data_IF_953599594534
#
_entry.id   IF_953599594534
#
_cell.length_a   1.000
_cell.length_b   1.000
_cell.length_c   1.000
_cell.angle_alpha   90.00
_cell.angle_beta   90.00
_cell.angle_gamma   90.00
#
_symmetry.space_group_name_H-M   'P 1'
#
loop_
_entity.id
_entity.type
_entity.pdbx_description
1 polymer ?
#
# COMPACT_ATOMS: atom_id res chain seq x y z
N UNK A 1 -34.92 -19.12 -7.35
CA UNK A 1 -33.89 -18.82 -6.95
C UNK A 1 -33.97 -17.44 -5.56
N UNK A 2 -34.68 -17.48 -4.03
CA UNK A 2 -35.11 -16.73 -3.75
C UNK A 2 -34.01 -15.78 -3.22
N UNK A 3 -33.90 -14.52 -3.49
CA UNK A 3 -33.14 -13.49 -3.37
C UNK A 3 -33.22 -13.23 -1.82
N UNK A 4 -32.30 -13.58 -0.72
CA UNK A 4 -32.67 -13.44 0.59
C UNK A 4 -31.38 -11.80 0.86
N UNK A 5 -32.42 -10.85 1.30
CA UNK A 5 -31.56 -9.80 2.05
C UNK A 5 -31.35 -9.93 3.36
N UNK A 6 -29.93 -9.45 3.94
CA UNK A 6 -29.76 -9.40 5.23
C UNK A 6 -29.05 -8.11 5.20
N UNK A 7 -30.01 -7.78 6.60
CA UNK A 7 -29.50 -6.31 7.17
C UNK A 7 -28.22 -6.68 8.41
N UNK A 8 -27.44 -6.01 8.15
CA UNK A 8 -26.33 -5.54 9.56
C UNK A 8 -26.70 -4.82 10.59
N UNK A 9 -26.15 -5.25 11.64
CA UNK A 9 -26.90 -4.99 13.05
C UNK A 9 -26.31 -3.65 13.34
N UNK A 10 -25.03 -2.85 12.32
CA UNK A 10 -24.41 -1.76 12.81
C UNK A 10 -24.94 -0.46 11.99
N UNK A 11 -24.92 0.66 12.38
CA UNK A 11 -25.41 1.81 11.91
C UNK A 11 -24.34 1.86 10.34
N UNK A 12 -25.85 2.35 9.66
CA UNK A 12 -25.19 2.45 8.09
C UNK A 12 -24.66 4.18 8.12
N UNK A 13 -23.23 3.90 7.22
CA UNK A 13 -22.38 5.48 7.29
C UNK A 13 -22.82 6.26 5.66
N UNK A 14 -23.89 5.37 5.50
CA UNK A 14 -24.57 6.18 4.07
C UNK A 14 -25.82 5.74 4.38
N UNK A 15 -26.84 6.73 4.06
CA UNK A 15 -28.44 6.52 4.20
C UNK A 15 -28.67 5.77 3.12
N UNK A 16 -29.43 4.64 2.89
CA UNK A 16 -30.25 3.64 2.04
C UNK A 16 -30.97 4.55 0.72
N UNK A 17 -31.43 5.34 0.87
CA UNK A 17 -32.24 6.04 -0.33
C UNK A 17 -31.05 7.10 -1.16
N UNK A 18 -30.01 7.30 -0.52
CA UNK A 18 -28.87 8.05 -1.50
C UNK A 18 -28.06 6.75 -1.94
N UNK A 19 -27.68 6.07 -1.22
CA UNK A 19 -26.85 4.64 -1.55
C UNK A 19 -27.49 4.00 -3.13
N UNK A 20 -28.98 3.78 -2.75
CA UNK A 20 -29.73 3.17 -3.86
C UNK A 20 -29.91 4.11 -5.29
N UNK A 21 -29.87 5.56 -4.87
CA UNK A 21 -29.99 6.59 -6.24
C UNK A 21 -28.56 6.53 -7.03
N UNK A 22 -27.18 6.96 -6.09
CA UNK A 22 -26.02 6.32 -6.48
C UNK A 22 -26.01 4.81 -7.69
N UNK A 23 -26.39 3.89 -6.70
CA UNK A 23 -26.45 2.80 -7.82
C UNK A 23 -27.36 2.89 -8.89
N UNK A 24 -28.64 3.21 -8.66
CA UNK A 24 -29.24 3.40 -10.10
C UNK A 24 -28.49 4.25 -11.25
N UNK A 25 -27.78 5.54 -10.60
CA UNK A 25 -27.19 6.19 -11.73
C UNK A 25 -25.92 5.06 -12.05
N UNK A 26 -25.26 4.29 -11.60
CA UNK A 26 -24.26 3.80 -12.17
C UNK A 26 -24.67 2.68 -12.62
N UNK A 27 -25.79 1.83 -12.19
CA UNK A 27 -26.19 1.18 -13.48
C UNK A 27 -26.86 1.56 -14.69
N UNK A 28 -27.47 2.67 -14.70
CA UNK A 28 -27.74 3.45 -15.74
C UNK A 28 -26.91 3.91 -16.74
N UNK A 29 -25.48 3.86 -16.21
CA UNK A 29 -24.45 5.29 -17.23
C UNK A 29 -23.69 4.73 -18.03
N UNK A 30 -23.93 4.07 -19.05
CA UNK A 30 -23.95 3.31 -20.07
C UNK A 30 -22.56 3.66 -20.73
N UNK A 31 -21.92 5.17 -20.44
CA UNK A 31 -20.45 5.68 -21.09
C UNK A 31 -19.81 5.64 -19.22
N UNK A 32 -20.49 5.17 -18.36
CA UNK A 32 -19.49 3.82 -17.28
C UNK A 32 -19.20 2.85 -17.61
N UNK A 33 -17.98 2.85 -18.51
CA UNK A 33 -16.65 1.77 -18.81
C UNK A 33 -16.47 0.61 -17.54
N UNK A 34 -16.78 -0.23 -17.36
CA UNK A 34 -16.00 -0.64 -16.04
C UNK A 34 -14.57 -1.00 -16.46
N UNK A 35 -13.56 -1.13 -15.80
CA UNK A 35 -12.18 -0.86 -15.25
C UNK A 35 -11.52 -1.34 -16.31
N UNK A 36 -11.04 -0.90 -17.52
CA UNK A 36 -10.88 -1.28 -18.62
C UNK A 36 -9.37 -2.05 -17.79
N UNK A 37 -9.11 -3.44 -18.15
CA UNK A 37 -8.18 -3.87 -17.34
C UNK A 37 -6.78 -3.31 -19.01
N UNK A 38 -5.88 -2.56 -17.57
CA UNK A 38 -4.63 -2.46 -18.56
C UNK A 38 -3.93 -4.01 -19.81
N UNK A 39 -3.88 -3.62 -21.03
CA UNK A 39 -3.29 -4.64 -21.79
C UNK A 39 -1.78 -4.41 -21.93
N UNK A 40 -1.35 -3.23 -22.45
CA UNK A 40 -0.73 -2.89 -22.77
C UNK A 40 0.83 -2.59 -22.66
N UNK A 41 0.99 -2.10 -21.30
CA UNK A 41 1.79 -2.43 -19.92
C UNK A 41 1.62 -2.57 -18.76
N UNK A 42 2.33 -3.31 -18.02
CA UNK A 42 2.03 -3.74 -16.33
C UNK A 42 2.66 -2.12 -15.60
N UNK A 43 3.24 -1.34 -16.10
CA UNK A 43 3.46 -0.33 -15.85
C UNK A 43 1.77 0.99 -15.72
N UNK A 44 0.82 0.22 -16.42
CA UNK A 44 -0.25 1.24 -16.37
C UNK A 44 -0.63 1.71 -14.94
N UNK A 45 -1.06 3.49 -14.92
CA UNK A 45 -1.40 4.14 -13.72
C UNK A 45 -0.45 4.85 -13.11
N UNK A 46 0.94 4.16 -13.22
CA UNK A 46 1.80 4.55 -12.60
C UNK A 46 2.41 5.85 -13.38
N UNK A 47 2.71 5.03 -14.45
CA UNK A 47 4.12 6.59 -15.37
C UNK A 47 3.34 7.75 -15.44
N UNK A 48 4.18 8.71 -14.91
CA UNK A 48 3.94 10.33 -15.16
C UNK A 48 4.61 10.68 -16.20
N UNK A 49 4.20 11.83 -16.88
CA UNK A 49 5.06 12.93 -17.53
C UNK A 49 6.13 13.59 -16.75
N UNK A 50 7.30 13.67 -16.87
CA UNK A 50 7.85 14.24 -15.78
C UNK A 50 7.67 15.56 -16.24
N UNK A 51 7.68 16.14 -17.47
CA UNK A 51 7.00 17.56 -17.62
C UNK A 51 5.96 18.16 -17.10
N UNK A 52 4.54 17.30 -17.04
CA UNK A 52 3.30 18.06 -16.38
C UNK A 52 2.84 17.17 -15.43
N UNK A 53 3.12 16.00 -15.01
CA UNK A 53 2.47 15.16 -14.08
C UNK A 53 1.43 14.05 -14.83
N UNK A 54 0.46 14.41 -16.23
CA UNK A 54 -0.25 13.64 -16.05
C UNK A 54 0.31 12.40 -16.69
N UNK A 55 -0.46 11.36 -17.19
CA UNK A 55 -0.47 10.25 -17.21
C UNK A 55 0.30 9.69 -18.49
N UNK A 56 1.19 8.91 -18.56
CA UNK A 56 2.02 8.27 -19.73
C UNK A 56 1.18 7.34 -20.34
N UNK A 57 0.51 7.44 -21.62
CA UNK A 57 -0.22 6.31 -21.92
C UNK A 57 0.61 5.31 -22.71
N UNK A 58 1.32 4.06 -22.87
CA UNK A 58 1.39 2.80 -23.40
C UNK A 58 0.52 3.07 -24.99
N UNK A 59 1.30 3.48 -26.10
CA UNK A 59 1.03 3.55 -27.52
C UNK A 59 1.30 2.00 -27.91
N UNK A 60 -0.19 1.44 -28.77
CA UNK A 60 -0.04 0.03 -29.49
C UNK A 60 0.13 0.62 -31.24
N UNK A 61 1.20 0.31 -31.69
CA UNK A 61 1.44 0.03 -33.10
C UNK A 61 1.65 -1.13 -33.49
N UNK A 62 0.91 -1.65 -34.68
CA UNK A 62 1.45 -2.79 -35.35
C UNK A 62 2.89 -2.90 -35.77
N UNK A 63 3.45 -4.21 -35.40
CA UNK A 63 4.93 -4.44 -35.76
C UNK A 63 5.81 -3.74 -34.87
N UNK A 64 5.69 -3.01 -33.76
CA UNK A 64 6.38 -2.60 -32.31
C UNK A 64 5.96 -2.60 -31.46
N UNK A 65 6.81 -2.58 -30.39
CA UNK A 65 6.95 -2.57 -29.03
C UNK A 65 5.62 -1.69 -28.58
N UNK A 66 6.04 0.06 -29.76
CA UNK A 66 5.52 1.19 -29.42
C UNK A 66 6.05 2.36 -28.45
N UNK A 67 5.68 2.58 -27.56
CA UNK A 67 6.60 3.81 -26.75
C UNK A 67 5.05 5.01 -26.15
N UNK A 68 5.35 5.66 -25.20
CA UNK A 68 4.97 6.35 -23.97
C UNK A 68 4.43 7.61 -24.55
N UNK A 69 3.27 8.41 -24.58
CA UNK A 69 2.67 9.45 -24.84
C UNK A 69 2.32 9.95 -23.89
N UNK A 70 2.42 11.49 -23.99
CA UNK A 70 1.81 12.12 -22.95
C UNK A 70 0.36 12.55 -23.12
N UNK A 71 -0.66 12.21 -22.18
CA UNK A 71 -2.21 12.21 -22.76
C UNK A 71 -2.54 13.87 -22.85
N UNK A 72 -1.86 14.86 -21.91
CA UNK A 72 -2.14 16.06 -21.50
C UNK A 72 -1.58 16.64 -23.54
N UNK A 73 -0.40 16.07 -23.40
CA UNK A 73 -0.29 16.47 -25.37
C UNK A 73 -0.89 15.83 -26.24
N UNK A 74 -1.22 14.96 -26.22
CA UNK A 74 -2.31 13.99 -27.14
C UNK A 74 -3.69 14.63 -26.99
N UNK A 75 -4.28 15.25 -26.21
CA UNK A 75 -5.77 15.74 -25.84
C UNK A 75 -5.69 16.76 -26.31
N UNK A 76 -5.08 17.42 -25.48
CA UNK A 76 -4.90 19.46 -25.73
C UNK A 76 -3.61 20.17 -26.08
N UNK A 77 -2.64 19.72 -26.65
CA UNK A 77 -1.41 19.90 -26.89
C UNK A 77 -0.92 20.79 -25.84
N UNK A 78 -1.50 20.66 -24.36
CA UNK A 78 -0.88 21.69 -23.47
C UNK A 78 0.47 21.28 -22.60
N UNK A 79 1.09 20.88 -23.62
CA UNK A 79 2.69 19.79 -22.53
C UNK A 79 3.22 19.96 -24.28
N UNK A 80 4.84 20.07 -23.74
CA UNK A 80 5.47 20.11 -24.71
C UNK A 80 5.90 18.75 -25.02
N UNK A 81 5.64 17.66 -23.98
CA UNK A 81 5.88 16.08 -24.26
C UNK A 81 6.96 15.18 -23.90
N UNK A 82 6.80 14.84 -23.11
CA UNK A 82 8.11 13.56 -22.30
C UNK A 82 9.20 13.18 -23.63
N UNK A 83 8.96 13.48 -24.47
CA UNK A 83 9.91 13.46 -25.62
C UNK A 83 9.90 11.66 -26.47
N UNK A 84 10.52 10.89 -26.64
CA UNK A 84 10.06 9.44 -27.33
C UNK A 84 10.70 8.28 -26.54
N UNK A 85 9.85 7.71 -25.02
CA UNK A 85 10.39 6.93 -24.44
C UNK A 85 9.65 5.92 -24.76
N UNK A 86 10.77 4.87 -25.22
CA UNK A 86 10.35 3.66 -25.77
C UNK A 86 9.54 2.60 -24.78
N UNK A 87 8.91 1.54 -25.17
CA UNK A 87 8.21 1.03 -24.26
C UNK A 87 8.96 -0.35 -23.34
N UNK A 88 9.31 -0.93 -24.05
CA UNK A 88 10.15 -2.09 -23.75
C UNK A 88 11.88 -1.42 -23.02
N UNK A 89 12.14 -0.75 -23.70
CA UNK A 89 13.55 0.21 -22.93
C UNK A 89 12.46 0.54 -21.79
N UNK A 90 12.09 1.67 -21.50
CA UNK A 90 11.38 1.95 -19.82
C UNK A 90 11.05 0.59 -18.91
N UNK A 91 10.15 0.16 -19.47
CA UNK A 91 9.65 -1.73 -18.71
C UNK A 91 11.19 -2.40 -17.97
N UNK A 92 12.20 -2.32 -19.24
CA UNK A 92 13.39 -3.41 -18.51
C UNK A 92 13.92 -2.31 -17.53
N UNK A 93 14.22 -1.21 -17.89
CA UNK A 93 14.67 -0.19 -16.63
C UNK A 93 14.19 -0.33 -15.63
N UNK A 94 12.66 0.03 -15.25
CA UNK A 94 12.26 -0.46 -13.82
C UNK A 94 12.31 -1.92 -13.63
N UNK A 95 11.90 -2.66 -14.40
CA UNK A 95 12.06 -4.13 -13.56
C UNK A 95 13.57 -4.38 -13.30
N UNK A 96 14.50 -3.59 -13.88
CA UNK A 96 16.09 -3.50 -13.43
C UNK A 96 15.84 -3.20 -11.89
N UNK A 97 15.58 -2.11 -11.82
CA UNK A 97 15.18 -0.78 -10.68
C UNK A 97 14.70 -1.36 -9.70
N UNK A 98 13.42 -2.07 -10.09
CA UNK A 98 12.79 -2.86 -9.16
C UNK A 98 13.76 -4.13 -8.14
N UNK A 99 14.34 -5.06 -9.18
CA UNK A 99 15.31 -5.94 -8.65
C UNK A 99 16.54 -5.58 -7.93
N UNK A 100 16.92 -4.35 -8.04
CA UNK A 100 18.40 -3.33 -7.59
C UNK A 100 17.18 -2.96 -6.14
N UNK A 101 16.07 -2.38 -5.92
CA UNK A 101 15.91 -1.72 -4.58
C UNK A 101 15.10 -2.95 -3.95
N UNK A 102 14.55 -3.64 -4.81
CA UNK A 102 14.06 -4.79 -3.08
C UNK A 102 15.62 -5.69 -2.83
N UNK A 103 16.50 -6.28 -3.51
CA UNK A 103 17.72 -6.65 -3.47
C UNK A 103 18.01 -5.92 -1.87
N UNK A 104 18.59 -4.56 -2.22
CA UNK A 104 19.05 -3.60 -1.35
C UNK A 104 18.11 -3.30 0.22
N UNK A 105 16.92 -3.43 0.34
CA UNK A 105 15.76 -3.87 0.76
C UNK A 105 15.54 -5.19 1.84
N UNK A 106 15.89 -6.43 1.50
CA UNK A 106 15.84 -7.08 1.88
C UNK A 106 17.14 -7.59 2.92
N UNK A 107 18.69 -6.70 1.93
CA UNK A 107 19.89 -6.82 3.22
C UNK A 107 19.55 -5.90 4.22
N UNK A 108 19.23 -5.03 3.87
CA UNK A 108 18.46 -4.05 5.01
C UNK A 108 17.60 -4.41 6.04
N UNK A 109 16.54 -4.94 5.71
CA UNK A 109 15.75 -6.18 6.42
C UNK A 109 16.25 -7.00 7.19
N UNK A 110 17.15 -8.14 6.70
CA UNK A 110 18.06 -8.64 7.35
C UNK A 110 18.81 -8.44 8.76
N UNK A 111 18.88 -6.78 8.69
CA UNK A 111 20.31 -6.16 9.04
C UNK A 111 18.90 -5.62 10.39
N UNK A 112 18.25 -5.33 10.12
CA UNK A 112 17.48 -4.26 11.01
C UNK A 112 16.60 -5.50 12.04
N UNK A 113 16.18 -6.90 11.54
CA UNK A 113 15.52 -7.88 12.02
C UNK A 113 16.54 -8.40 13.33
N UNK A 114 17.64 -8.20 12.74
CA UNK A 114 18.96 -9.01 13.73
C UNK A 114 19.04 -7.97 14.55
N UNK A 115 19.01 -6.60 14.10
CA UNK A 115 19.41 -5.35 15.36
C UNK A 115 18.53 -4.33 15.40
N UNK A 116 17.55 -4.47 16.01
CA UNK A 116 16.41 -3.28 16.39
C UNK A 116 16.08 -3.23 17.87
N UNK A 117 17.58 -3.45 18.82
CA UNK A 117 17.34 -3.73 20.27
C UNK A 117 16.34 -2.50 20.53
N UNK A 118 15.73 -1.88 19.55
CA UNK A 118 14.90 -0.66 20.54
C UNK A 118 13.80 -1.17 20.78
N UNK A 119 13.55 -1.93 19.42
CA UNK A 119 11.61 -2.67 19.38
C UNK A 119 11.57 -3.85 20.32
N UNK A 120 12.77 -4.69 20.53
CA UNK A 120 12.78 -5.31 21.59
C UNK A 120 12.98 -4.74 22.62
N UNK A 121 13.32 -4.01 23.15
CA UNK A 121 13.37 -3.11 24.33
C UNK A 121 11.68 -2.51 24.67
N UNK A 122 11.35 -2.31 23.57
CA UNK A 122 9.43 -1.52 23.37
C UNK A 122 8.65 -2.92 23.79
N UNK A 123 8.86 -4.16 23.18
CA UNK A 123 8.43 -5.15 23.16
C UNK A 123 8.30 -5.84 24.65
N UNK A 124 9.72 -5.62 25.40
CA UNK A 124 9.88 -6.35 26.89
C UNK A 124 9.18 -5.10 28.20
N UNK A 125 9.00 -3.91 27.78
CA UNK A 125 8.50 -2.78 28.02
C UNK A 125 6.85 -3.17 28.26
N UNK A 126 6.51 -3.59 26.99
CA UNK A 126 4.89 -3.48 26.76
C UNK A 126 4.27 -4.93 27.71
N UNK A 127 4.95 -6.11 27.82
CA UNK A 127 5.08 -7.69 28.56
C UNK A 127 5.21 -6.96 29.70
N UNK A 128 5.72 -5.89 30.34
CA UNK A 128 5.95 -5.52 31.89
C UNK A 128 4.54 -4.45 32.15
N UNK A 129 4.68 -4.25 31.50
CA UNK A 129 3.39 -3.05 31.44
C UNK A 129 1.79 -3.94 31.83
N UNK A 130 1.90 -4.79 30.43
CA UNK A 130 0.83 -6.19 30.84
C UNK A 130 0.66 -6.60 32.04
N UNK A 131 1.78 -7.09 32.41
CA UNK A 131 1.96 -8.18 33.99
C UNK A 131 1.42 -6.73 35.25
N UNK A 132 1.95 -5.64 35.24
CA UNK A 132 1.46 -4.70 36.24
C UNK A 132 0.44 -4.84 36.12
N UNK A 133 -0.38 -4.65 34.73
CA UNK A 133 -2.27 -4.13 34.68
C UNK A 133 -2.67 -5.91 35.36
N UNK A 134 -2.22 -6.95 35.14
CA UNK A 134 -2.67 -8.23 35.51
C UNK A 134 -2.55 -8.26 37.12
N UNK A 135 -1.73 -8.20 37.90
CA UNK A 135 -0.97 -8.10 38.84
C UNK A 135 -1.59 -6.85 39.95
N UNK A 136 -2.41 -5.93 39.49
CA UNK A 136 -3.34 -5.13 39.81
C UNK A 136 -4.60 -5.42 40.20
N UNK A 137 -4.70 -6.44 38.72
CA UNK A 137 -6.40 -7.04 38.62
C UNK A 137 -6.38 -8.01 39.72
N UNK A 138 -5.44 -8.64 40.07
CA UNK A 138 -5.44 -10.03 40.86
C UNK A 138 -5.60 -9.45 42.45
N UNK A 139 -4.71 -8.42 42.38
CA UNK A 139 -5.01 -8.05 44.20
C UNK A 139 -6.68 -7.24 44.26
N UNK A 140 -7.62 -6.71 43.26
CA UNK A 140 -8.57 -6.15 43.49
C UNK A 140 -9.60 -6.98 44.19
N UNK A 141 -9.56 -7.81 44.07
CA UNK A 141 -10.35 -9.04 45.04
C UNK A 141 -10.61 -8.83 46.70
N UNK A 142 -11.70 -7.85 46.91
CA UNK A 142 -11.95 -7.64 48.54
C UNK A 142 -11.65 -5.88 49.00
N UNK A 143 -11.27 -5.05 47.54
CA UNK A 143 -10.38 -3.44 48.00
C UNK A 143 -11.96 -2.69 48.28
N UNK A 144 -11.64 -1.94 49.48
CA UNK A 144 -12.51 -0.78 49.80
C UNK A 144 -12.55 -0.01 48.54
N UNK A 145 -13.67 0.94 48.61
CA UNK A 145 -14.32 1.98 47.67
C UNK A 145 -12.88 3.42 47.79
N UNK A 146 -12.26 3.10 48.39
CA UNK A 146 -11.16 4.39 48.50
C UNK A 146 -10.22 3.88 47.81
N UNK A 147 -9.57 2.19 48.38
CA UNK A 147 -8.53 1.86 47.36
C UNK A 147 -9.01 1.28 45.91
N UNK A 148 -9.98 1.23 45.27
CA UNK A 148 -10.48 0.95 43.89
C UNK A 148 -10.32 1.97 43.17
N UNK A 149 -10.65 3.41 43.68
CA UNK A 149 -10.77 4.67 43.22
C UNK A 149 -9.14 4.86 42.83
N UNK A 150 -8.52 4.31 43.69
CA UNK A 150 -6.83 4.24 43.52
C UNK A 150 -6.22 3.64 42.59
N UNK A 151 -7.11 2.41 42.26
CA UNK A 151 -6.70 1.26 41.65
C UNK A 151 -6.92 1.49 40.18
N UNK A 152 -7.93 2.23 40.13
CA UNK A 152 -8.60 2.67 38.65
C UNK A 152 -7.75 4.20 38.14
N UNK A 153 -7.28 4.80 38.77
CA UNK A 153 -6.25 5.70 38.34
C UNK A 153 -5.26 5.06 38.01
N UNK A 154 -4.38 4.10 38.75
CA UNK A 154 -3.29 3.31 38.05
C UNK A 154 -3.35 2.39 36.99
N UNK A 155 -5.03 1.71 36.50
CA UNK A 155 -5.08 0.87 35.65
C UNK A 155 -4.96 2.01 34.48
N UNK A 156 -5.47 3.34 34.66
CA UNK A 156 -5.70 4.35 33.38
C UNK A 156 -4.52 4.92 33.14
N UNK A 157 -3.16 5.08 33.99
CA UNK A 157 -2.00 5.28 33.71
C UNK A 157 -1.53 4.28 33.22
N UNK A 158 -1.41 3.09 33.14
CA UNK A 158 -0.76 1.83 32.84
C UNK A 158 -1.33 1.90 31.44
N UNK A 159 -2.73 2.05 31.34
CA UNK A 159 -2.99 1.57 29.80
C UNK A 159 -2.61 2.28 29.14
N UNK A 160 -2.70 4.12 29.57
CA UNK A 160 -2.20 5.24 28.59
C UNK A 160 -0.90 5.17 27.94
N UNK A 161 0.00 4.35 28.97
CA UNK A 161 1.54 3.70 28.89
C UNK A 161 1.18 2.93 27.67
N UNK A 162 0.94 1.52 27.96
CA UNK A 162 0.50 0.70 27.26
C UNK A 162 0.18 1.13 25.66
N UNK A 163 -0.65 1.81 25.41
CA UNK A 163 -1.06 2.56 24.01
C UNK A 163 0.11 3.00 23.54
N UNK A 164 0.53 3.99 24.39
CA UNK A 164 1.52 4.65 23.85
C UNK A 164 2.41 3.77 23.25
N UNK A 165 3.37 2.99 23.97
CA UNK A 165 4.34 1.66 23.69
C UNK A 165 3.93 1.26 22.11
N UNK A 166 2.06 0.59 22.35
CA UNK A 166 1.89 -0.14 21.17
C UNK A 166 1.63 0.66 19.99
N UNK A 167 1.51 2.27 19.82
CA UNK A 167 1.96 2.82 19.39
C UNK A 167 3.23 3.31 18.52
N UNK A 168 4.09 3.42 19.38
CA UNK A 168 5.61 3.21 18.93
C UNK A 168 5.78 1.96 18.46
N UNK A 169 5.54 0.98 18.54
CA UNK A 169 6.02 -0.34 17.97
C UNK A 169 5.16 -0.51 16.60
N UNK A 170 4.26 -0.08 16.57
CA UNK A 170 3.28 0.09 15.38
C UNK A 170 4.13 0.86 14.18
N UNK A 171 4.68 1.90 14.68
CA UNK A 171 4.91 3.30 13.95
C UNK A 171 6.97 2.42 12.97
N UNK A 172 7.14 2.09 14.40
CA UNK A 172 8.19 0.89 14.55
C UNK A 172 8.48 -0.22 13.19
N UNK A 173 7.07 -0.55 12.87
CA UNK A 173 6.61 -1.59 12.05
C UNK A 173 5.96 -1.80 10.81
N UNK A 174 5.53 -0.58 11.17
CA UNK A 174 4.60 0.71 9.36
C UNK A 174 5.87 0.56 8.76
N UNK A 175 7.31 0.61 8.65
CA UNK A 175 8.22 0.18 7.87
C UNK A 175 8.45 -1.10 6.88
N UNK A 176 8.18 -2.28 7.84
CA UNK A 176 8.26 -3.49 7.55
C UNK A 176 7.05 -3.81 6.33
N UNK A 177 7.44 -4.40 5.22
CA UNK A 177 7.06 -5.14 4.46
C UNK A 177 6.33 -6.21 5.09
N UNK A 178 5.01 -7.25 5.12
CA UNK A 178 5.01 -8.57 5.77
C UNK A 178 5.98 -9.61 5.12
N UNK A 179 6.16 -10.45 6.16
CA UNK A 179 7.14 -11.61 5.13
C UNK A 179 6.40 -12.56 4.29
N UNK A 180 5.13 -12.82 4.11
CA UNK A 180 4.49 -13.23 2.92
C UNK A 180 4.25 -12.45 1.59
N UNK A 181 4.60 -11.22 1.93
CA UNK A 181 4.35 -10.21 0.81
C UNK A 181 5.94 -10.25 0.22
N UNK A 182 6.95 -10.06 1.35
CA UNK A 182 8.33 -10.10 0.95
C UNK A 182 8.25 -11.41 -0.38
N UNK A 183 8.23 -12.52 0.57
CA UNK A 183 8.22 -13.86 -0.27
C UNK A 183 7.59 -14.17 -1.31
N UNK A 184 6.49 -13.49 -1.64
CA UNK A 184 5.60 -13.36 -2.64
C UNK A 184 6.18 -12.38 -3.80
N UNK A 185 6.50 -11.34 -3.39
CA UNK A 185 7.80 -10.39 -4.27
C UNK A 185 9.12 -10.50 -5.20
N UNK A 186 9.62 -11.52 -4.18
CA UNK A 186 11.15 -12.41 -4.50
C UNK A 186 10.50 -13.30 -5.22
N UNK A 187 9.12 -14.27 -5.42
CA UNK A 187 9.03 -15.14 -6.36
C UNK A 187 8.93 -13.87 -7.67
N UNK A 188 8.06 -13.91 -7.82
CA UNK A 188 7.76 -12.76 -8.62
C UNK A 188 8.76 -12.40 -9.51
N UNK A 189 9.90 -11.44 -9.02
CA UNK A 189 10.82 -10.63 -9.67
C UNK A 189 11.94 -11.62 -9.76
N UNK A 190 12.47 -12.57 -9.34
CA UNK A 190 13.15 -13.95 -9.75
C UNK A 190 12.27 -14.63 -11.38
N UNK A 191 11.27 -14.98 -11.27
CA UNK A 191 10.43 -15.25 -12.10
C UNK A 191 9.77 -14.61 -13.15
N UNK A 192 10.42 -13.62 -13.57
CA UNK A 192 9.88 -12.05 -14.49
C UNK A 192 9.14 -12.57 -16.04
N UNK A 193 9.97 -13.42 -16.36
CA UNK A 193 9.65 -13.83 -17.38
C UNK A 193 8.65 -15.01 -17.94
N UNK A 194 8.35 -16.02 -16.82
CA UNK A 194 7.48 -17.03 -16.40
C UNK A 194 5.89 -16.55 -16.05
N UNK A 195 6.07 -15.46 -15.50
CA UNK A 195 5.07 -15.06 -14.67
C UNK A 195 4.15 -14.21 -15.73
N UNK A 196 2.44 -13.97 -15.05
CA UNK A 196 0.97 -13.56 -16.09
C UNK A 196 1.55 -11.83 -15.99
N UNK A 197 0.96 -11.09 -17.03
CA UNK A 197 0.97 -9.61 -16.92
C UNK A 197 0.42 -9.47 -15.94
N UNK A 198 -0.61 -9.87 -15.09
CA UNK A 198 -1.06 -9.31 -13.84
C UNK A 198 -0.10 -9.34 -12.81
N UNK A 199 0.60 -10.30 -12.74
CA UNK A 199 1.41 -10.72 -11.63
C UNK A 199 3.05 -9.48 -11.23
N UNK A 200 3.18 -9.50 -12.64
CA UNK A 200 4.23 -8.29 -13.08
C UNK A 200 3.27 -6.77 -12.49
N UNK A 201 2.16 -6.80 -12.49
CA UNK A 201 1.20 -5.04 -11.90
C UNK A 201 1.55 -5.78 -10.76
N UNK A 202 1.07 -6.63 -10.30
CA UNK A 202 1.08 -6.50 -8.55
C UNK A 202 2.83 -6.45 -7.94
N UNK A 203 3.41 -7.06 -8.62
CA UNK A 203 5.17 -6.73 -8.04
C UNK A 203 5.07 -5.21 -8.18
N UNK A 204 4.90 -4.70 -9.64
CA UNK A 204 5.14 -3.18 -9.39
C UNK A 204 4.38 -2.60 -8.31
N UNK A 205 3.06 -2.94 -8.46
CA UNK A 205 1.89 -2.20 -7.26
C UNK A 205 2.88 -2.29 -5.44
N UNK A 206 3.08 -3.59 -5.09
CA UNK A 206 3.97 -3.78 -4.28
C UNK A 206 5.14 -2.66 -4.09
N UNK A 207 5.99 -2.01 -5.12
CA UNK A 207 6.94 -1.87 -4.75
C UNK A 207 7.29 -0.36 -5.27
N UNK A 208 5.81 0.30 -5.94
CA UNK A 208 6.14 1.56 -6.44
C UNK A 208 4.58 2.50 -6.58
N UNK A 209 5.45 3.96 -6.00
CA UNK A 209 3.89 4.49 -5.67
C UNK A 209 4.21 5.69 -7.30
N UNK A 210 4.95 6.27 -7.96
CA UNK A 210 4.86 6.45 -9.14
C UNK A 210 5.92 6.51 -9.56
N UNK A 211 6.12 6.70 -10.54
CA UNK A 211 7.28 7.23 -11.97
C UNK A 211 6.82 8.03 -12.53
N UNK A 212 8.10 9.13 -12.40
CA UNK A 212 8.25 10.44 -13.36
C UNK A 212 8.92 10.22 -14.55
N UNK A 213 8.27 10.50 -15.96
CA UNK A 213 9.63 10.05 -16.99
C UNK A 213 9.46 10.69 -18.28
N UNK A 214 10.83 11.11 -18.86
CA UNK A 214 10.81 12.03 -20.10
C UNK A 214 11.87 11.12 -20.85
N UNK A 215 12.22 11.58 -21.87
CA UNK A 215 13.19 10.86 -23.00
C UNK A 215 14.37 10.71 -22.15
N UNK A 216 14.80 11.45 -21.34
CA UNK A 216 16.12 12.05 -20.94
C UNK A 216 16.35 11.56 -19.16
N UNK A 217 15.23 11.48 -18.29
CA UNK A 217 15.50 11.11 -17.16
C UNK A 217 14.59 9.92 -16.49
N UNK A 218 14.16 9.46 -16.03
CA UNK A 218 13.50 8.78 -15.20
C UNK A 218 13.58 8.56 -13.70
N UNK A 219 12.45 9.41 -12.87
CA UNK A 219 12.09 9.38 -11.18
C UNK A 219 11.37 8.56 -10.85
N UNK A 220 11.99 7.02 -10.27
CA UNK A 220 11.03 6.99 -9.54
C UNK A 220 10.39 6.54 -7.95
N UNK A 221 9.61 6.83 -7.84
CA UNK A 221 8.83 7.12 -6.33
C UNK A 221 8.43 5.91 -5.26
N UNK A 222 9.35 5.16 -4.62
CA UNK A 222 9.11 3.87 -3.66
C UNK A 222 8.94 3.84 -2.92
N UNK A 223 8.19 2.86 -2.73
CA UNK A 223 6.87 2.61 -0.90
C UNK A 223 8.20 1.54 -0.33
N UNK A 224 9.45 1.51 -0.47
CA UNK A 224 10.17 0.58 0.51
C UNK A 224 11.52 1.71 -0.16
#
# INVERSE_FOLDING_TARGET
KDQILVIAPHEALIPSDVWLKCRKKLMANKTFQQGRKPKNTWLAGKVKCGRCGYALKATHVPNSPGYFRCTKRTENKGCPGCGKIHKTELEEFIFNAMRARFKNFQVRHDREEKANPKLTAYQIELAQVETEIEKLLDTLTGANATLLAYANKKIEELDTRRQTISKAIAELSVETMSPQKEQELSYYLDHWDSIEFDDKRKAADGLIISIKATSDHVQVEWKI
#
